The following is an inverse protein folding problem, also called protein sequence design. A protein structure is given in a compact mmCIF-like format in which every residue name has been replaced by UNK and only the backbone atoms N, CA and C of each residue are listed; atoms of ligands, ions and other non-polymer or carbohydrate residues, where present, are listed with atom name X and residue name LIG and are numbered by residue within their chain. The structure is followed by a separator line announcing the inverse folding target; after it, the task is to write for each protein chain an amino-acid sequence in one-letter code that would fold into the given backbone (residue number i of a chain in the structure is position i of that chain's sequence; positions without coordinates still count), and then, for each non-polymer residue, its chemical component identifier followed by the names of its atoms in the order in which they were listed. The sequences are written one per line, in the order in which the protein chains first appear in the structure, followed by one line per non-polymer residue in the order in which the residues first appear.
data_IF_449406729481
#
_entry.id   IF_449406729481
#
_cell.length_a   1.000
_cell.length_b   1.000
_cell.length_c   1.000
_cell.angle_alpha   90.00
_cell.angle_beta   90.00
_cell.angle_gamma   90.00
#
_symmetry.space_group_name_H-M   'P 1'
#
loop_
_entity.id
_entity.type
_entity.pdbx_description
1 polymer ?
#
# COMPACT_ATOMS: atom_id res chain seq x y z
N UNK A 1 -28.79 -19.66 -11.91
CA UNK A 1 -29.11 -18.64 -11.28
C UNK A 1 -28.17 -17.38 -10.59
N UNK A 2 -28.30 -16.23 -11.07
CA UNK A 2 -27.92 -15.00 -10.34
C UNK A 2 -28.62 -14.67 -8.91
N UNK A 3 -27.56 -14.65 -7.73
CA UNK A 3 -28.37 -14.25 -6.59
C UNK A 3 -28.76 -12.92 -6.64
N UNK A 4 -30.52 -13.13 -6.36
CA UNK A 4 -30.92 -11.97 -6.31
C UNK A 4 -31.11 -10.90 -5.08
N UNK A 5 -29.84 -11.29 -4.34
CA UNK A 5 -30.41 -10.42 -2.91
C UNK A 5 -28.50 -9.48 -2.32
N UNK A 6 -27.59 -10.01 -3.38
CA UNK A 6 -25.88 -10.00 -3.03
C UNK A 6 -25.78 -8.44 -3.41
N UNK A 7 -25.60 -7.22 -2.80
CA UNK A 7 -25.14 -6.21 -3.45
C UNK A 7 -23.97 -6.29 -4.27
N UNK A 8 -24.42 -5.84 -5.58
CA UNK A 8 -23.25 -5.65 -6.98
C UNK A 8 -21.84 -6.40 -6.80
N UNK A 9 -21.59 -5.55 -5.32
CA UNK A 9 -20.15 -4.83 -5.28
C UNK A 9 -19.32 -5.98 -4.03
N UNK A 10 -20.59 -7.08 -3.47
CA UNK A 10 -19.58 -8.16 -2.93
C UNK A 10 -18.21 -8.54 -2.53
N UNK A 11 -18.40 -9.35 -4.36
CA UNK A 11 -17.02 -9.85 -4.90
C UNK A 11 -15.66 -8.86 -4.55
N UNK A 12 -15.89 -7.92 -5.26
CA UNK A 12 -14.52 -6.50 -5.31
C UNK A 12 -14.53 -6.31 -3.51
N UNK A 13 -15.34 -5.72 -3.02
CA UNK A 13 -15.35 -5.36 -1.49
C UNK A 13 -14.90 -6.71 -0.27
N UNK A 14 -14.69 -7.99 -0.54
CA UNK A 14 -14.15 -9.17 0.01
C UNK A 14 -13.12 -9.19 -0.54
N UNK A 15 -12.42 -8.61 -1.53
CA UNK A 15 -11.60 -9.08 -2.03
C UNK A 15 -10.53 -8.50 -1.29
N UNK A 16 -11.17 -6.80 -1.29
CA UNK A 16 -10.24 -5.69 -1.08
C UNK A 16 -9.66 -5.49 0.52
N UNK A 17 -10.53 -6.22 1.33
CA UNK A 17 -10.36 -6.31 3.02
C UNK A 17 -9.62 -7.05 3.13
N UNK A 18 -9.65 -8.33 2.17
CA UNK A 18 -8.34 -9.44 2.33
C UNK A 18 -6.88 -9.11 1.73
N UNK A 19 -7.29 -8.72 0.48
CA UNK A 19 -5.71 -8.14 0.29
C UNK A 19 -5.02 -7.59 0.42
N UNK A 20 -5.64 -5.93 1.54
CA UNK A 20 -4.70 -5.57 2.02
C UNK A 20 -4.01 -6.33 3.44
N UNK A 21 -4.53 -6.76 4.55
CA UNK A 21 -3.95 -7.73 5.23
C UNK A 21 -2.97 -8.72 4.47
N UNK A 22 -3.54 -9.03 4.05
CA UNK A 22 -2.13 -10.37 3.35
C UNK A 22 -1.26 -9.84 2.66
N UNK A 23 -1.32 -8.71 1.73
CA UNK A 23 -0.23 -8.22 1.33
C UNK A 23 0.87 -7.80 2.14
N UNK A 24 0.30 -6.59 3.25
CA UNK A 24 1.07 -5.94 4.28
C UNK A 24 1.64 -6.63 5.70
N UNK A 25 1.03 -7.71 5.72
CA UNK A 25 1.30 -9.23 6.79
C UNK A 25 2.05 -10.05 6.34
N UNK A 26 1.08 -11.00 5.64
CA UNK A 26 1.30 -12.12 4.93
C UNK A 26 2.23 -12.28 4.22
N UNK A 27 2.43 -11.60 3.19
CA UNK A 27 3.51 -11.50 2.09
C UNK A 27 4.51 -11.02 2.79
N UNK A 28 4.55 -9.78 3.06
CA UNK A 28 6.17 -9.36 4.05
C UNK A 28 6.74 -10.15 4.85
N UNK A 29 5.82 -11.28 5.58
CA UNK A 29 6.88 -12.14 6.87
C UNK A 29 6.33 -11.17 7.98
N UNK A 30 5.67 -10.36 7.96
CA UNK A 30 5.59 -9.39 9.59
C UNK A 30 4.31 -10.38 10.56
N UNK A 31 3.03 -11.15 9.73
CA UNK A 31 2.44 -11.88 10.37
C UNK A 31 2.51 -13.53 9.39
N UNK A 32 3.45 -14.45 9.34
CA UNK A 32 3.42 -15.29 8.38
C UNK A 32 2.25 -16.32 8.10
N UNK A 33 2.01 -16.99 7.42
CA UNK A 33 0.73 -17.74 6.61
C UNK A 33 0.69 -18.43 7.81
N UNK A 34 1.59 -18.73 8.70
CA UNK A 34 0.86 -20.14 9.47
C UNK A 34 -0.38 -19.68 10.77
N UNK A 35 0.30 -18.08 11.09
CA UNK A 35 -0.22 -17.30 12.42
C UNK A 35 -1.66 -17.13 11.76
N UNK A 36 -1.83 -17.05 10.78
CA UNK A 36 -3.22 -17.12 10.01
C UNK A 36 -4.44 -17.91 10.25
N UNK A 37 -3.87 -18.99 10.48
CA UNK A 37 -4.46 -20.23 10.90
C UNK A 37 -5.08 -19.81 12.42
N UNK A 38 -4.51 -18.95 13.23
CA UNK A 38 -5.39 -18.53 14.24
C UNK A 38 -6.70 -17.71 14.04
N UNK A 39 -7.90 -18.20 14.44
CA UNK A 39 -8.60 -17.49 13.91
C UNK A 39 -9.04 -15.78 14.53
N UNK A 40 -8.82 -15.58 15.20
CA UNK A 40 -8.17 -14.30 16.52
C UNK A 40 -7.18 -13.27 15.45
N UNK A 41 -6.45 -13.56 15.28
CA UNK A 41 -5.39 -12.86 14.89
C UNK A 41 -5.62 -13.12 13.17
N UNK A 42 -6.12 -13.14 12.29
CA UNK A 42 -6.95 -13.16 11.44
C UNK A 42 -8.26 -12.17 11.30
N UNK A 43 -8.97 -12.21 12.11
CA UNK A 43 -9.68 -11.40 12.30
C UNK A 43 -9.29 -9.93 12.77
N UNK A 44 -8.31 -9.94 13.77
CA UNK A 44 -8.13 -8.33 14.02
C UNK A 44 -7.43 -7.84 12.64
N UNK A 45 -6.62 -8.67 12.29
CA UNK A 45 -5.62 -8.31 10.79
C UNK A 45 -6.96 -7.70 9.69
N UNK A 46 -7.94 -8.61 9.45
CA UNK A 46 -9.05 -7.82 8.79
C UNK A 46 -9.85 -6.82 9.33
N UNK A 47 -10.22 -6.90 10.48
CA UNK A 47 -10.66 -5.67 11.47
C UNK A 47 -9.62 -4.60 10.90
N UNK A 48 -8.58 -4.03 11.55
CA UNK A 48 -7.92 -3.64 10.78
C UNK A 48 -7.55 -2.89 9.71
N UNK A 49 -7.01 -3.76 8.82
CA UNK A 49 -6.45 -3.74 7.79
C UNK A 49 -7.62 -3.52 6.40
N UNK A 50 -8.45 -4.21 6.65
CA UNK A 50 -9.71 -4.37 6.04
C UNK A 50 -10.45 -3.36 6.09
N UNK A 51 -10.68 -2.58 7.11
CA UNK A 51 -11.77 -1.45 7.57
C UNK A 51 -10.66 -0.32 6.90
N UNK A 52 -9.51 -0.06 7.04
CA UNK A 52 -8.45 0.85 6.93
C UNK A 52 -8.56 1.07 5.36
N UNK A 53 -8.39 -0.10 4.39
CA UNK A 53 -8.48 0.39 3.22
C UNK A 53 -9.62 0.43 2.75
N UNK A 54 -10.88 0.10 2.68
CA UNK A 54 -12.01 0.44 2.33
C UNK A 54 -12.44 1.68 3.31
N UNK A 55 -11.79 2.68 4.26
CA UNK A 55 -12.41 3.89 4.69
C UNK A 55 -11.35 4.92 3.32
N UNK A 56 -10.27 4.20 3.49
CA UNK A 56 -9.37 5.39 2.51
C UNK A 56 -10.15 5.34 0.85
N UNK A 57 -9.84 4.18 0.73
CA UNK A 57 -10.58 3.86 -1.07
C UNK A 57 -12.08 4.85 -1.04
N UNK A 58 -13.06 4.55 -0.14
CA UNK A 58 -14.31 4.94 -0.42
C UNK A 58 -14.46 6.94 -0.16
N UNK A 59 -13.51 7.09 0.63
CA UNK A 59 -13.29 8.50 0.96
C UNK A 59 -12.67 8.89 -0.22
N UNK A 60 -11.49 8.57 -0.87
CA UNK A 60 -10.51 9.69 -2.25
C UNK A 60 -12.28 9.15 -2.91
N UNK A 61 -13.12 8.13 -3.06
CA UNK A 61 -13.56 7.81 -4.21
C UNK A 61 -15.30 9.10 -3.67
N UNK A 62 -15.40 8.73 -2.85
CA UNK A 62 -16.41 10.04 -2.65
C UNK A 62 -16.06 11.53 -2.74
N UNK A 63 -15.15 12.00 -2.30
CA UNK A 63 -14.41 13.49 -2.84
C UNK A 63 -13.82 13.20 -4.23
N UNK A 64 -14.00 12.53 -4.96
CA UNK A 64 -13.61 12.41 -6.06
C UNK A 64 -11.92 13.29 -6.70
N UNK A 65 -11.20 11.90 -5.94
CA UNK A 65 -9.83 12.56 -6.01
C UNK A 65 -9.05 11.39 -6.64
N UNK A 66 -7.96 11.23 -6.84
CA UNK A 66 -7.06 10.45 -7.58
C UNK A 66 -6.15 9.88 -6.24
N UNK A 67 -5.32 9.07 -6.95
CA UNK A 67 -4.30 8.28 -6.38
C UNK A 67 -2.50 8.93 -5.54
N UNK A 68 -2.45 10.26 -6.06
CA UNK A 68 -1.84 11.77 -4.50
C UNK A 68 -2.90 11.40 -3.39
N UNK A 69 -4.21 11.58 -3.60
CA UNK A 69 -5.18 11.72 -2.55
C UNK A 69 -4.61 10.47 -1.89
N UNK A 70 -5.13 8.81 -2.20
CA UNK A 70 -5.39 7.89 -1.75
C UNK A 70 -3.63 7.34 -0.95
N UNK A 71 -2.30 8.37 -1.82
CA UNK A 71 -1.60 7.81 -0.85
C UNK A 71 -1.02 8.61 0.12
N UNK A 72 -1.63 9.63 0.13
CA UNK A 72 -1.65 10.56 1.64
C UNK A 72 -2.87 9.86 2.72
N UNK A 73 -4.19 9.24 2.05
CA UNK A 73 -4.92 9.00 2.88
C UNK A 73 -4.46 7.41 3.41
N UNK A 74 -3.74 6.96 2.64
CA UNK A 74 -2.58 5.84 3.05
C UNK A 74 -1.56 6.08 4.18
N UNK A 75 -1.31 7.21 3.82
CA UNK A 75 -0.13 7.35 5.34
C UNK A 75 -0.78 8.06 6.32
N UNK A 76 -2.02 8.61 6.36
CA UNK A 76 -2.68 8.77 6.91
C UNK A 76 -3.30 7.46 8.04
N UNK A 77 -3.40 6.35 7.24
CA UNK A 77 -3.58 4.95 8.10
C UNK A 77 -2.54 4.65 8.69
N UNK A 78 -1.31 4.94 7.82
CA UNK A 78 0.10 4.52 8.48
C UNK A 78 0.08 4.71 9.86
N UNK A 79 -0.17 6.19 10.05
CA UNK A 79 -0.38 6.85 11.44
C UNK A 79 -1.43 6.21 12.36
N UNK A 80 -2.52 6.19 11.49
CA UNK A 80 -3.77 5.07 12.33
C UNK A 80 -3.24 4.21 12.85
N UNK A 81 -2.51 3.12 12.02
CA UNK A 81 -2.15 1.89 12.41
C UNK A 81 -1.22 1.66 13.29
N UNK A 82 0.19 2.35 13.23
CA UNK A 82 1.72 2.52 14.09
C UNK A 82 1.40 3.47 15.35
N UNK A 83 0.85 4.56 14.90
CA UNK A 83 0.93 5.43 16.26
C UNK A 83 -0.15 5.74 16.76
N UNK A 84 -0.98 5.43 16.81
CA UNK A 84 -2.36 5.52 17.57
C UNK A 84 -2.92 3.79 17.66
N UNK A 85 -2.64 2.88 17.20
CA UNK A 85 -3.38 1.30 17.41
C UNK A 85 -2.13 0.53 17.89
N UNK A 86 -1.17 0.60 17.74
CA UNK A 86 0.02 -0.70 17.71
C UNK A 86 0.93 0.25 18.52
N UNK A 87 1.22 1.74 18.72
CA UNK A 87 2.23 2.74 18.94
C UNK A 87 3.54 2.52 18.96
N UNK A 88 3.96 1.76 17.87
CA UNK A 88 5.31 1.59 17.28
C UNK A 88 6.11 2.56 16.76
N UNK A 89 5.62 3.46 17.22
CA UNK A 89 6.20 4.94 16.68
C UNK A 89 7.11 5.38 18.20
N UNK A 90 6.33 5.26 19.26
CA UNK A 90 6.76 5.19 20.76
C UNK A 90 7.36 4.46 21.31
N UNK A 91 6.99 3.06 21.60
CA UNK A 91 7.27 2.60 21.82
C UNK A 91 9.34 2.04 21.33
N UNK A 92 10.03 2.30 22.27
CA UNK A 92 11.62 1.76 22.03
C UNK A 92 11.96 0.30 21.77
N UNK A 93 11.14 -0.22 22.62
CA UNK A 93 11.05 -1.76 22.83
C UNK A 93 9.91 -2.58 21.09
N UNK A 94 9.16 -1.94 21.06
CA UNK A 94 8.31 -2.38 19.98
C UNK A 94 9.51 -3.94 18.87
N UNK A 95 8.63 -4.52 19.10
CA UNK A 95 9.36 -6.30 18.81
C UNK A 95 10.24 -6.00 17.14
N UNK A 96 9.62 -5.92 16.32
CA UNK A 96 10.13 -5.26 15.01
C UNK A 96 11.29 -4.07 15.15
N UNK A 97 11.24 -3.16 15.73
CA UNK A 97 12.65 -2.29 15.60
C UNK A 97 13.98 -2.42 15.45
N UNK A 98 14.38 -3.57 16.03
CA UNK A 98 15.13 -4.12 16.07
C UNK A 98 16.26 -2.74 16.93
N UNK A 99 17.26 -2.56 16.20
CA UNK A 99 17.98 -1.25 16.52
C UNK A 99 17.43 0.15 15.76
N UNK A 100 16.08 0.27 15.54
CA UNK A 100 15.66 1.74 15.14
C UNK A 100 15.07 1.96 16.63
N UNK A 101 15.13 1.00 17.62
CA UNK A 101 14.42 1.94 18.98
C UNK A 101 15.64 2.78 20.09
N UNK A 102 16.46 2.64 19.12
CA UNK A 102 17.47 3.72 19.53
C UNK A 102 18.33 4.53 18.02
N UNK A 103 18.34 4.32 17.28
CA UNK A 103 19.06 4.83 15.98
C UNK A 103 17.65 5.92 15.47
N UNK A 104 17.85 6.79 15.39
CA UNK A 104 16.94 7.91 14.78
C UNK A 104 15.65 8.12 15.60
N UNK A 105 16.33 7.68 17.19
CA UNK A 105 14.93 7.86 17.83
C UNK A 105 15.08 9.25 18.57
N UNK A 106 14.29 10.27 18.23
CA UNK A 106 14.30 11.49 19.23
C UNK A 106 13.02 11.73 19.72
N UNK A 107 12.70 12.71 20.94
CA UNK A 107 11.19 13.34 21.68
C UNK A 107 10.71 12.09 21.81
N UNK A 108 11.15 11.05 22.01
CA UNK A 108 10.79 9.37 22.37
C UNK A 108 9.68 9.42 20.80
N UNK A 109 10.21 9.75 19.95
CA UNK A 109 9.84 9.16 18.80
C UNK A 109 10.91 8.09 17.45
N UNK A 110 10.23 7.13 17.20
CA UNK A 110 11.12 6.42 16.25
C UNK A 110 11.08 6.70 14.89
N UNK A 111 11.54 8.30 14.70
CA UNK A 111 11.50 8.40 13.30
C UNK A 111 11.87 8.00 12.20
N UNK A 112 12.83 7.31 12.41
CA UNK A 112 13.25 6.13 11.07
C UNK A 112 12.34 5.07 10.65
N UNK A 113 11.71 4.55 11.95
CA UNK A 113 10.50 3.70 11.76
C UNK A 113 9.26 4.22 11.73
N UNK A 114 8.91 5.34 11.82
CA UNK A 114 8.10 6.24 11.73
C UNK A 114 7.79 6.50 10.18
N UNK A 115 8.57 7.28 9.46
CA UNK A 115 8.84 7.81 8.35
C UNK A 115 8.13 6.49 7.57
N UNK A 116 9.52 5.47 7.70
CA UNK A 116 9.18 4.17 6.95
C UNK A 116 7.72 3.34 7.08
N UNK A 117 7.57 3.09 8.08
CA UNK A 117 5.97 2.46 7.63
C UNK A 117 4.97 3.56 7.53
N UNK A 118 4.82 4.96 7.81
CA UNK A 118 3.85 5.72 6.48
C UNK A 118 3.78 5.52 5.58
N UNK A 119 4.87 5.25 4.74
CA UNK A 119 5.18 4.96 3.41
C UNK A 119 5.07 3.61 3.14
N UNK A 120 5.40 2.57 4.18
CA UNK A 120 4.93 1.15 3.67
C UNK A 120 3.58 1.35 4.16
N UNK A 121 2.80 1.43 4.58
CA UNK A 121 1.36 1.13 4.68
C UNK A 121 0.18 2.08 3.75
N UNK A 122 0.61 3.29 3.56
CA UNK A 122 0.45 3.82 2.28
C UNK A 122 0.62 3.18 1.13
N UNK A 123 1.73 2.81 0.55
CA UNK A 123 2.01 2.22 -0.97
C UNK A 123 1.50 0.16 -0.65
N UNK A 124 1.78 -0.22 0.24
CA UNK A 124 1.72 -1.51 0.60
C UNK A 124 0.46 -2.34 0.73
N UNK A 125 -0.15 -1.25 2.49
CA UNK A 125 -1.28 -1.67 2.74
C UNK A 125 -2.47 -1.24 2.10
N UNK A 126 -2.52 0.05 0.96
CA UNK A 126 -3.31 0.48 0.69
C UNK A 126 -3.68 0.61 -0.65
N UNK A 127 -2.56 1.54 -1.38
CA UNK A 127 -2.46 1.92 -2.74
C UNK A 127 -2.31 0.36 -3.73
N UNK A 128 -1.53 -0.76 -3.29
CA UNK A 128 -1.48 -2.08 -4.33
C UNK A 128 -2.39 -2.45 -3.82
N UNK A 129 -3.48 -2.96 -2.87
CA UNK A 129 -4.34 -3.44 -3.03
C UNK A 129 -6.01 -2.80 -3.56
N UNK A 130 -6.18 -1.67 -3.15
CA UNK A 130 -6.43 -0.65 -3.85
C UNK A 130 -6.34 -1.05 -5.78
N UNK A 131 -5.40 -0.73 -6.09
CA UNK A 131 -4.81 -0.88 -7.32
C UNK A 131 -5.02 -2.46 -8.15
N UNK A 132 -4.81 -3.53 -7.25
CA UNK A 132 -5.27 -4.82 -7.50
C UNK A 132 -6.87 -4.90 -7.85
N UNK A 133 -7.29 -5.03 -6.57
CA UNK A 133 -8.64 -5.04 -6.81
C UNK A 133 -9.21 -3.86 -7.76
N UNK A 134 -9.47 -3.02 -8.36
CA UNK A 134 -9.71 -2.36 -9.38
C UNK A 134 -9.56 -2.76 -10.95
N UNK A 135 -8.19 -3.38 -10.54
CA UNK A 135 -7.26 -3.97 -12.20
C UNK A 135 -8.51 -5.34 -12.15
N UNK A 136 -8.65 -6.53 -11.38
CA UNK A 136 -9.08 -7.38 -11.08
C UNK A 136 -10.95 -6.94 -11.61
N UNK A 137 -11.30 -5.62 -11.26
CA UNK A 137 -12.71 -5.38 -11.53
C UNK A 137 -12.76 -3.95 -12.08
N UNK A 138 -12.46 -3.86 -13.13
CA UNK A 138 -12.63 -2.03 -13.51
C UNK A 138 -14.00 -1.49 -13.39
N UNK A 139 -14.84 -2.15 -13.18
CA UNK A 139 -16.23 -1.50 -13.23
C UNK A 139 -16.37 -0.85 -12.11
N UNK A 140 -15.94 -0.89 -10.68
CA UNK A 140 -15.72 -0.27 -9.47
C UNK A 140 -14.74 0.99 -9.45
N UNK A 141 -14.19 1.39 -10.74
CA UNK A 141 -12.90 2.73 -10.35
C UNK A 141 -14.16 3.84 -10.72
N UNK A 142 -13.95 4.64 -9.61
CA UNK A 142 -14.44 5.76 -9.25
C UNK A 142 -15.86 5.63 -8.48
N UNK A 143 -16.14 4.63 -8.40
CA UNK A 143 -17.50 4.01 -8.25
C UNK A 143 -17.27 3.41 -6.20
N UNK A 144 -18.41 4.47 -5.55
CA UNK A 144 -17.95 3.50 -4.06
C UNK A 144 -18.79 2.11 -4.40
N UNK A 145 -17.77 1.17 -3.34
CA UNK A 145 -18.41 -0.04 -3.10
C UNK A 145 -19.38 -0.20 -1.96
N UNK A 146 -19.49 0.88 -1.25
CA UNK A 146 -20.68 0.33 -0.23
C UNK A 146 -21.84 1.74 -0.77
N UNK A 147 -22.61 1.32 0.51
CA UNK A 147 -23.76 2.49 0.73
C UNK A 147 -23.18 3.42 1.88
N UNK A 148 -23.68 4.96 2.30
CA UNK A 148 -23.36 5.95 2.70
C UNK A 148 -23.30 5.02 4.10
N UNK A 149 -24.31 4.23 4.63
CA UNK A 149 -23.88 3.54 6.00
C UNK A 149 -22.98 2.35 6.09
N UNK A 150 -22.69 1.91 4.75
CA UNK A 150 -21.52 1.00 4.98
C UNK A 150 -20.48 1.69 5.09
N UNK A 151 -20.14 2.46 4.38
CA UNK A 151 -18.72 4.03 4.78
C UNK A 151 -18.62 4.22 6.14
N UNK A 152 -20.09 4.74 6.71
CA UNK A 152 -19.85 4.99 8.36
C UNK A 152 -19.91 3.83 9.24
N UNK A 153 -20.51 2.51 8.71
CA UNK A 153 -20.31 1.32 9.35
C UNK A 153 -18.24 1.29 9.70
N UNK A 154 -17.71 1.25 8.11
CA UNK A 154 -16.94 1.25 7.78
C UNK A 154 -15.38 2.43 8.67
N UNK A 155 -16.00 3.44 8.89
CA UNK A 155 -14.93 4.44 9.62
C UNK A 155 -15.12 3.62 11.45
N UNK A 156 -16.21 3.51 11.79
CA UNK A 156 -16.66 3.15 13.15
C UNK A 156 -16.22 1.80 13.46
N UNK A 157 -15.62 0.95 12.58
CA UNK A 157 -15.06 -0.32 12.69
C UNK A 157 -13.37 0.02 12.65
N UNK A 158 -12.49 1.20 11.80
CA UNK A 158 -11.60 1.73 12.53
C UNK A 158 -11.81 1.94 13.35
N UNK A 159 -11.99 3.07 13.66
CA UNK A 159 -12.26 3.27 14.54
C UNK A 159 -11.76 2.54 16.19
N UNK A 160 -12.98 1.75 16.11
CA UNK A 160 -13.05 0.94 17.26
C UNK A 160 -12.03 -0.33 17.20
N UNK A 161 -11.26 -0.39 16.31
CA UNK A 161 -10.52 -1.43 16.14
C UNK A 161 -8.89 -0.65 16.68
N UNK A 162 -8.72 0.69 16.43
CA UNK A 162 -7.63 1.20 16.62
C UNK A 162 -7.32 1.77 18.43
N UNK A 163 -8.97 1.94 18.88
CA UNK A 163 -9.23 2.00 20.32
C UNK A 163 -9.49 0.79 20.64
N UNK A 164 -9.29 -0.30 20.70
CA UNK A 164 -9.67 -1.58 21.16
C UNK A 164 -7.92 -2.10 21.38
N UNK A 165 -6.95 -2.03 20.45
CA UNK A 165 -5.93 -2.39 20.05
C UNK A 165 -5.30 -1.47 21.03
N UNK A 166 -5.21 -0.16 21.07
CA UNK A 166 -4.37 0.74 21.83
C UNK A 166 -4.67 -0.01 23.33
N UNK A 167 -6.16 0.27 24.01
CA UNK A 167 -6.15 0.04 24.82
C UNK A 167 -5.89 -0.76 25.65
N UNK A 168 -6.02 -2.28 24.99
CA UNK A 168 -6.21 -3.71 25.24
C UNK A 168 -5.10 -4.54 24.96
N UNK A 169 -4.73 -4.15 23.59
CA UNK A 169 -3.54 -5.31 23.10
C UNK A 169 -2.45 -4.87 23.34
N UNK A 170 -2.16 -3.58 22.90
CA UNK A 170 -0.88 -2.72 23.14
C UNK A 170 -0.56 -2.32 24.56
N UNK A 171 0.39 -2.37 25.66
CA UNK A 171 0.50 -2.39 27.21
C UNK A 171 1.35 -0.95 26.75
N UNK A 172 2.37 -0.56 26.06
CA UNK A 172 3.23 0.83 25.86
C UNK A 172 1.79 1.88 25.89
N UNK A 173 2.41 2.60 27.41
CA UNK A 173 1.38 4.09 26.82
C UNK A 173 2.20 5.32 26.78
N UNK A 174 2.29 5.93 25.03
CA UNK A 174 3.11 6.92 24.78
C UNK A 174 2.43 8.17 25.63
N UNK A 175 3.03 9.44 25.69
CA UNK A 175 2.33 10.33 26.49
C UNK A 175 1.02 10.96 26.05
N UNK A 176 0.60 12.28 26.28
CA UNK A 176 -0.78 12.61 25.70
C UNK A 176 0.00 13.10 24.53
N UNK A 177 0.87 14.52 24.32
CA UNK A 177 1.03 15.14 23.11
C UNK A 177 1.75 14.11 22.40
N UNK A 178 2.25 12.57 22.44
CA UNK A 178 2.19 11.92 21.63
C UNK A 178 1.10 11.47 20.32
N UNK A 179 -0.06 11.22 21.31
CA UNK A 179 -1.05 10.92 20.80
C UNK A 179 -2.08 11.95 20.02
N UNK A 180 -2.12 13.26 20.32
CA UNK A 180 -2.33 14.27 20.02
C UNK A 180 -1.56 14.87 18.93
N UNK A 181 -0.04 14.69 18.59
CA UNK A 181 0.81 15.35 17.88
C UNK A 181 0.31 13.75 16.62
N UNK A 182 0.68 12.88 17.19
CA UNK A 182 0.02 11.66 15.35
C UNK A 182 -1.54 11.70 15.19
N UNK A 183 -2.77 12.31 15.66
CA UNK A 183 -3.82 12.38 15.17
C UNK A 183 -4.07 14.23 14.92
N UNK A 184 -3.60 15.19 14.96
CA UNK A 184 -2.83 15.96 14.64
C UNK A 184 -2.48 15.48 13.07
N UNK A 185 -1.33 14.92 12.89
CA UNK A 185 -0.67 14.70 11.51
C UNK A 185 -1.69 13.79 11.08
N UNK A 186 -2.37 13.25 11.35
CA UNK A 186 -3.69 12.08 10.77
C UNK A 186 -4.86 13.54 10.45
N UNK A 187 -5.26 14.29 10.69
CA UNK A 187 -5.96 15.16 10.12
C UNK A 187 -5.75 15.85 9.41
N UNK A 188 -4.12 16.34 9.29
CA UNK A 188 -3.57 17.66 8.16
C UNK A 188 -2.99 16.82 7.16
N UNK A 189 -2.86 15.39 7.12
CA UNK A 189 -2.86 14.82 6.02
C UNK A 189 -4.30 14.17 5.12
N UNK A 190 -5.26 14.30 5.84
CA UNK A 190 -6.16 13.77 5.26
C UNK A 190 -7.23 15.13 4.96
N UNK A 191 -6.67 16.47 5.29
CA UNK A 191 -7.07 18.05 5.16
C UNK A 191 -6.48 18.42 3.75
N UNK A 192 -4.78 17.88 3.65
CA UNK A 192 -3.81 17.80 2.26
C UNK A 192 -4.55 16.59 0.61
N UNK A 193 -4.80 15.87 1.92
CA UNK A 193 -5.14 14.57 0.57
C UNK A 193 -6.17 15.61 -0.08
N UNK A 194 -7.59 15.95 0.64
CA UNK A 194 -9.06 16.27 0.27
C UNK A 194 -8.28 17.73 -0.78
N UNK A 195 -7.46 18.66 -0.08
CA UNK A 195 -7.21 20.07 -0.70
C UNK A 195 -6.21 19.93 -1.61
N UNK A 196 -5.32 19.48 -2.09
CA UNK A 196 -3.80 19.99 -2.51
C UNK A 196 -3.14 19.15 -3.22
N UNK A 197 -3.67 17.64 -2.34
CA UNK A 197 -3.01 16.26 -3.26
C UNK A 197 -2.95 16.56 -4.92
N UNK A 198 -4.39 16.98 -5.48
CA UNK A 198 -4.63 17.20 -7.03
C UNK A 198 -3.76 18.27 -7.50
N UNK A 199 -3.81 19.01 -6.57
CA UNK A 199 -3.11 20.49 -7.05
C UNK A 199 -1.39 20.53 -7.05
N UNK A 200 -1.05 20.01 -6.52
CA UNK A 200 0.67 19.36 -5.82
C UNK A 200 0.71 18.60 -7.20
N UNK A 201 -0.05 17.27 -7.44
CA UNK A 201 0.65 16.57 -7.92
C UNK A 201 0.66 16.91 -9.43
N UNK A 202 -0.47 17.79 -10.02
CA UNK A 202 -0.33 18.29 -11.32
C UNK A 202 0.26 19.41 -11.81
N UNK A 203 0.78 19.98 -10.75
CA UNK A 203 2.57 20.80 -10.80
C UNK A 203 3.66 19.94 -11.12
N UNK A 204 3.69 18.73 -11.05
CA UNK A 204 4.53 18.06 -10.89
C UNK A 204 4.92 18.01 -12.00
N UNK A 205 6.40 17.88 -13.40
CA UNK A 205 6.98 17.82 -14.77
C UNK A 205 6.43 16.18 -15.06
N UNK A 206 5.64 16.70 -16.42
CA UNK A 206 5.39 15.25 -16.78
C UNK A 206 5.69 15.25 -17.78
N UNK A 207 6.49 16.10 -18.60
CA UNK A 207 6.53 16.45 -19.80
C UNK A 207 7.29 15.06 -21.15
N UNK A 208 7.69 14.36 -20.03
CA UNK A 208 8.95 13.12 -20.33
C UNK A 208 8.32 11.47 -20.69
N UNK A 209 8.57 11.47 -22.16
CA UNK A 209 7.54 9.83 -22.11
C UNK A 209 8.14 9.15 -21.40
N UNK A 210 6.82 8.20 -20.95
CA UNK A 210 7.20 7.08 -20.25
C UNK A 210 8.29 6.13 -20.80
N UNK A 211 9.40 5.53 -19.79
CA UNK A 211 10.53 4.71 -20.00
C UNK A 211 9.78 3.29 -20.41
N UNK A 212 10.06 2.35 -21.12
CA UNK A 212 9.87 1.25 -21.40
C UNK A 212 8.71 0.42 -19.91
N UNK A 213 8.23 -0.34 -19.58
CA UNK A 213 7.50 -0.65 -18.45
C UNK A 213 8.47 -1.98 -17.56
N UNK A 214 9.29 -2.61 -18.23
CA UNK A 214 10.92 -2.88 -17.52
C UNK A 214 11.51 -2.15 -16.29
N UNK A 215 11.43 -1.10 -16.73
CA UNK A 215 11.86 0.04 -15.59
C UNK A 215 10.78 0.61 -14.97
N UNK A 216 9.90 0.95 -14.52
CA UNK A 216 8.80 0.88 -13.95
C UNK A 216 9.08 -0.36 -12.86
N UNK A 217 9.34 -1.78 -13.18
CA UNK A 217 9.04 -2.76 -12.47
C UNK A 217 10.45 -2.99 -11.61
N UNK A 218 11.58 -2.60 -12.80
CA UNK A 218 12.69 -2.05 -11.48
C UNK A 218 12.80 -1.13 -10.71
N UNK A 219 11.77 -0.15 -11.08
CA UNK A 219 11.65 1.20 -10.19
C UNK A 219 11.07 0.61 -8.81
N UNK A 220 9.93 -0.18 -8.95
CA UNK A 220 9.28 -0.73 -8.19
C UNK A 220 9.53 -1.44 -7.03
N UNK A 221 10.51 -2.27 -7.38
CA UNK A 221 11.42 -3.35 -6.60
C UNK A 221 11.84 -2.67 -6.07
N UNK A 222 12.49 -1.72 -7.20
CA UNK A 222 14.05 -0.97 -6.09
C UNK A 222 13.41 0.23 -4.90
N UNK A 223 12.79 0.43 -5.26
CA UNK A 223 11.39 1.57 -4.36
C UNK A 223 11.27 0.72 -3.27
N UNK A 224 10.51 -0.84 -3.06
CA UNK A 224 10.31 -1.19 -1.99
C UNK A 224 12.01 -1.81 -0.92
N UNK A 225 13.19 -2.09 -2.18
CA UNK A 225 13.73 -3.43 -1.91
C UNK A 225 14.84 -2.44 -0.96
N UNK A 226 14.81 -1.04 -1.97
CA UNK A 226 15.75 0.16 -1.46
C UNK A 226 15.19 1.01 0.48
N UNK A 227 13.54 1.04 0.46
CA UNK A 227 13.24 0.94 1.32
C UNK A 227 13.90 0.14 2.85
N UNK A 228 13.24 -0.95 2.62
CA UNK A 228 14.32 -2.42 3.09
C UNK A 228 15.67 -1.99 4.11
N UNK A 229 16.43 -1.76 2.61
CA UNK A 229 17.90 -1.94 3.29
C UNK A 229 18.15 -0.71 3.52
N UNK A 230 17.63 0.73 3.62
CA UNK A 230 17.46 1.63 3.82
C UNK A 230 17.65 1.86 5.13
N UNK A 231 15.94 1.98 5.40
CA UNK A 231 15.25 1.62 6.60
C UNK A 231 16.05 0.35 7.88
N UNK A 232 15.79 -0.63 7.36
CA UNK A 232 16.38 -1.57 8.07
C UNK A 232 18.53 -1.68 8.07
N UNK A 233 18.61 -1.87 7.19
CA UNK A 233 20.10 -2.16 7.02
C UNK A 233 20.79 -0.71 7.39
N UNK A 234 20.44 0.40 7.39
CA UNK A 234 21.21 1.91 7.42
C UNK A 234 21.63 2.15 9.03
N UNK A 235 21.67 1.27 9.86
CA UNK A 235 21.74 1.54 11.12
C UNK A 235 23.32 1.12 11.13
N UNK A 236 23.94 0.07 10.28
CA UNK A 236 25.04 -0.65 10.22
C UNK A 236 25.56 -0.10 8.85
N UNK A 237 25.29 0.92 8.35
CA UNK A 237 26.25 1.70 7.38
C UNK A 237 26.80 2.73 7.92
N UNK A 238 26.54 3.41 9.16
CA UNK A 238 27.17 3.84 10.25
C UNK A 238 26.60 5.31 9.76
N UNK A 239 25.07 5.72 8.85
CA UNK A 239 24.85 6.71 8.16
C UNK A 239 23.93 7.67 9.35
N UNK A 240 24.30 8.44 9.83
CA UNK A 240 23.42 10.01 10.28
C UNK A 240 21.72 9.41 10.27
N UNK A 241 21.12 9.32 11.49
CA UNK A 241 19.61 8.94 10.88
C UNK A 241 18.66 10.07 10.12
N UNK A 242 19.28 11.21 9.94
CA UNK A 242 18.88 12.49 8.97
C UNK A 242 19.19 12.16 7.36
N UNK A 243 20.42 11.39 7.15
CA UNK A 243 20.92 11.42 5.73
C UNK A 243 20.29 10.03 5.94
N UNK A 244 19.36 8.90 6.26
CA UNK A 244 18.79 7.79 5.94
C UNK A 244 17.62 8.52 5.46
N UNK A 245 16.80 9.44 6.12
CA UNK A 245 15.67 9.91 5.97
C UNK A 245 15.48 11.17 4.54
N UNK A 246 16.81 11.33 4.47
CA UNK A 246 16.76 12.13 3.38
C UNK A 246 17.22 11.21 2.18
N UNK A 247 17.89 10.37 2.21
CA UNK A 247 18.21 9.56 0.70
C UNK A 247 16.40 8.23 0.69
N UNK A 248 15.84 8.27 2.06
CA UNK A 248 14.22 7.89 1.58
C UNK A 248 13.61 8.92 1.30
N UNK A 249 13.55 9.84 1.17
CA UNK A 249 12.64 11.06 0.41
C UNK A 249 13.23 11.94 -0.40
N UNK A 250 14.60 11.06 -1.49
CA UNK A 250 15.37 11.14 -2.75
C UNK A 250 14.58 10.57 -3.50
N UNK A 251 14.53 9.41 -2.68
CA UNK A 251 13.82 7.66 -3.85
C UNK A 251 12.41 8.02 -3.49
N UNK A 252 11.72 8.15 -2.86
CA UNK A 252 10.49 8.80 -2.91
C UNK A 252 10.24 9.81 -4.06
N UNK A 253 10.86 11.09 -4.18
CA UNK A 253 10.67 11.67 -5.05
C UNK A 253 11.05 11.27 -6.52
N UNK A 254 11.83 10.68 -6.53
CA UNK A 254 12.01 10.08 -7.98
C UNK A 254 11.53 9.00 -8.57
N UNK A 255 10.63 8.43 -7.50
CA UNK A 255 9.65 7.43 -7.93
C UNK A 255 8.30 8.46 -8.27
N UNK A 256 8.44 9.73 -7.79
CA UNK A 256 6.96 9.89 -7.81
C UNK A 256 7.24 11.02 -9.52
N UNK A 257 8.51 11.18 -9.57
CA UNK A 257 8.37 11.47 -10.83
C UNK A 257 8.41 10.93 -12.05
N UNK A 258 8.83 9.65 -12.04
CA UNK A 258 8.76 8.25 -12.69
C UNK A 258 7.68 8.14 -12.84
N UNK A 259 6.67 7.61 -11.71
CA UNK A 259 5.06 7.64 -11.67
C UNK A 259 4.15 8.88 -12.41
N UNK A 260 4.42 10.42 -12.30
CA UNK A 260 4.03 11.27 -13.20
C UNK A 260 3.93 11.01 -14.24
N UNK A 261 4.34 10.63 -15.19
CA UNK A 261 4.91 10.77 -16.45
C UNK A 261 3.54 9.52 -16.96
N UNK A 262 3.09 8.58 -16.23
CA UNK A 262 2.27 7.93 -16.55
C UNK A 262 0.67 7.80 -15.81
N UNK A 263 0.65 9.64 -15.55
CA UNK A 263 -0.85 9.64 -15.06
C UNK A 263 -1.35 10.62 -16.07
N UNK A 264 -0.64 11.19 -17.19
CA UNK A 264 -2.15 12.24 -17.99
C UNK A 264 -2.95 10.89 -18.75
N UNK A 265 -1.71 10.08 -18.80
CA UNK A 265 -2.77 9.25 -19.79
C UNK A 265 -2.92 7.64 -19.12
N UNK A 266 -3.87 7.17 -18.18
CA UNK A 266 -3.50 6.41 -17.64
C UNK A 266 -3.91 4.84 -18.38
N UNK A 267 -4.41 4.91 -19.31
CA UNK A 267 -4.72 3.62 -20.29
C UNK A 267 -3.69 3.72 -21.06
N UNK A 268 -3.26 4.03 -21.87
CA UNK A 268 -1.94 4.10 -23.11
C UNK A 268 -0.91 3.68 -21.76
N UNK A 269 -0.70 4.23 -20.69
CA UNK A 269 0.33 3.70 -20.07
C UNK A 269 -0.22 2.67 -18.95
N UNK A 270 -1.00 1.73 -18.91
CA UNK A 270 -1.44 0.55 -18.09
C UNK A 270 -0.64 -0.10 -18.16
N UNK A 271 0.20 -0.96 -18.76
CA UNK A 271 1.52 -1.62 -18.95
C UNK A 271 2.29 -1.18 -17.89
N UNK A 272 3.04 0.23 -17.77
CA UNK A 272 3.90 0.83 -17.25
C UNK A 272 3.81 1.00 -15.44
N UNK A 273 2.11 1.32 -15.53
CA UNK A 273 1.39 1.27 -13.99
C UNK A 273 1.49 -0.20 -13.59
N UNK A 274 0.77 -1.16 -14.03
CA UNK A 274 1.13 -2.23 -13.63
C UNK A 274 2.10 -3.15 -13.60
N UNK A 275 3.33 -2.84 -14.15
CA UNK A 275 4.75 -3.23 -14.00
C UNK A 275 5.11 -2.74 -12.85
N UNK A 276 4.64 -1.51 -12.44
CA UNK A 276 5.83 -0.83 -11.46
C UNK A 276 5.20 -1.49 -10.43
N UNK A 277 3.39 -1.74 -9.74
CA UNK A 277 2.81 -2.11 -8.97
C UNK A 277 3.43 -3.69 -9.04
N UNK A 278 3.87 -4.12 -10.11
CA UNK A 278 4.41 -5.96 -10.12
C UNK A 278 5.97 -5.77 -9.54
N UNK A 279 6.34 -4.68 -10.04
CA UNK A 279 7.65 -4.53 -9.69
C UNK A 279 7.84 -4.73 -7.75
N UNK A 280 6.89 -3.78 -6.97
CA UNK A 280 7.01 -3.85 -5.75
C UNK A 280 6.46 -5.43 -4.97
N UNK A 281 5.36 -5.68 -5.45
CA UNK A 281 4.99 -7.10 -5.08
C UNK A 281 5.80 -7.98 -5.45
N UNK A 282 6.95 -7.72 -6.68
CA UNK A 282 7.56 -8.52 -6.91
C UNK A 282 8.54 -8.70 -5.66
N UNK A 283 9.11 -7.70 -5.34
CA UNK A 283 9.95 -7.51 -4.20
C UNK A 283 9.94 -8.69 -2.99
N UNK A 284 8.19 -8.10 -2.55
CA UNK A 284 7.77 -9.01 -1.38
C UNK A 284 7.85 -10.61 -1.31
N UNK A 285 7.12 -10.82 -2.81
CA UNK A 285 8.09 -12.25 -3.36
C UNK A 285 9.27 -12.98 -2.93
N UNK A 286 10.00 -11.94 -3.12
CA UNK A 286 11.14 -12.81 -3.58
C UNK A 286 11.82 -12.82 -1.83
N UNK A 287 11.38 -11.66 -1.43
CA UNK A 287 11.66 -11.63 0.55
C UNK A 287 11.22 -12.70 1.10
N UNK A 288 9.84 -13.24 0.79
CA UNK A 288 9.30 -14.35 0.86
C UNK A 288 9.66 -15.50 1.07
N UNK A 289 10.38 -16.00 -0.50
CA UNK A 289 11.09 -16.66 -0.65
C UNK A 289 12.83 -16.70 0.59
N UNK A 290 12.78 -16.14 0.84
CA UNK A 290 14.30 -15.76 1.63
C UNK A 290 13.94 -15.95 3.24
N UNK A 291 12.55 -15.20 3.71
CA UNK A 291 11.89 -15.54 4.60
C UNK A 291 11.83 -17.21 4.94
N UNK A 292 10.83 -17.94 3.82
CA UNK A 292 10.98 -19.51 3.58
C UNK A 292 12.22 -20.11 4.07
N UNK A 293 13.31 -19.46 3.39
CA UNK A 293 14.91 -20.55 3.76
C UNK A 293 15.23 -19.65 5.18
N UNK A 294 14.53 -18.88 5.65
CA UNK A 294 15.35 -18.14 7.23
C UNK A 294 14.09 -19.06 8.34
N UNK A 295 13.10 -19.41 7.97
CA UNK A 295 12.72 -20.42 9.03
C UNK A 295 10.99 -20.23 8.82
N UNK A 296 10.70 -19.31 8.52
CA UNK A 296 9.24 -18.71 8.34
C UNK A 296 8.37 -19.89 7.63
N UNK A 297 7.61 -20.46 8.17
CA UNK A 297 7.31 -21.79 7.07
C UNK A 297 5.94 -20.81 6.27
N UNK A 298 5.39 -21.74 4.89
CA UNK A 298 4.77 -21.33 3.73
C UNK A 298 4.84 -20.08 3.20
N UNK A 299 5.69 -19.13 3.43
CA UNK A 299 6.15 -17.90 3.04
C UNK A 299 6.02 -18.25 1.14
N UNK A 300 6.85 -19.31 0.91
CA UNK A 300 6.84 -19.62 -0.36
C UNK A 300 5.65 -19.83 -0.89
N UNK A 301 4.68 -20.49 -0.68
CA UNK A 301 2.99 -20.89 -0.86
C UNK A 301 2.77 -19.47 -1.34
N UNK A 302 2.60 -18.31 -0.29
CA UNK A 302 2.28 -16.92 -0.15
C UNK A 302 3.03 -16.47 -1.38
N UNK A 303 4.16 -16.83 -1.58
CA UNK A 303 5.01 -15.98 -3.05
C UNK A 303 4.67 -16.45 -4.17
N UNK A 304 4.09 -17.78 -4.35
CA UNK A 304 4.05 -18.74 -5.58
C UNK A 304 2.73 -18.19 -5.61
N UNK A 305 1.96 -18.04 -5.11
CA UNK A 305 0.24 -17.54 -5.00
C UNK A 305 0.62 -16.18 -5.61
N UNK A 306 1.01 -15.14 -5.42
CA UNK A 306 1.17 -14.02 -5.75
C UNK A 306 1.92 -13.86 -7.17
N UNK A 307 2.62 -14.56 -7.10
CA UNK A 307 3.64 -14.93 -8.59
C UNK A 307 2.46 -15.34 -9.62
N UNK A 308 2.00 -16.06 -9.25
CA UNK A 308 0.76 -16.34 -10.45
C UNK A 308 -0.06 -15.48 -10.66
N UNK A 309 -0.99 -15.00 -9.61
CA UNK A 309 -1.67 -13.71 -9.09
C UNK A 309 -1.31 -13.08 -10.60
N UNK A 310 -0.22 -12.32 -10.25
CA UNK A 310 0.74 -11.12 -11.51
C UNK A 310 0.61 -11.63 -12.67
N UNK A 311 1.29 -12.81 -12.63
CA UNK A 311 1.49 -13.78 -14.22
C UNK A 311 -0.56 -13.26 -15.07
N UNK A 312 -1.24 -13.94 -14.49
CA UNK A 312 -2.49 -14.44 -14.72
C UNK A 312 -3.37 -12.63 -15.01
N UNK A 313 -2.93 -12.22 -14.16
CA UNK A 313 -3.47 -10.33 -14.41
C UNK A 313 -2.86 -10.07 -15.77
N UNK A 314 -1.58 -9.78 -15.49
CA UNK A 314 -0.35 -9.40 -17.16
C UNK A 314 -1.38 -10.02 -18.27
N UNK A 315 -1.08 -11.07 -18.04
CA UNK A 315 -1.57 -12.10 -19.70
C UNK A 315 -3.18 -11.97 -19.42
N UNK A 316 -4.00 -11.60 -19.06
CA UNK A 316 -5.19 -11.58 -18.81
C UNK A 316 -5.89 -9.85 -19.58
N UNK A 317 -4.82 -9.30 -18.82
CA UNK A 317 -4.72 -7.33 -19.88
C UNK A 317 -4.18 -7.12 -21.28
N UNK A 318 -3.08 -7.77 -21.00
CA UNK A 318 -2.20 -8.02 -22.65
C UNK A 318 -1.73 -9.03 -23.54
N UNK A 319 -2.50 -10.24 -23.04
CA UNK A 319 -2.48 -11.12 -24.39
C UNK A 319 -3.01 -10.72 -25.62
N UNK A 320 -2.16 -11.26 -26.87
CA UNK A 320 -2.34 -10.29 -28.26
C UNK A 320 -3.17 -11.75 -28.87
N UNK A 321 -4.09 -11.77 -29.26
CA UNK A 321 -4.35 -12.34 -30.49
C UNK A 321 -5.98 -11.95 -30.36
N UNK A 322 -6.43 -11.37 -31.48
CA UNK A 322 -7.56 -11.03 -32.49
C UNK A 322 -7.37 -9.22 -32.06
N UNK A 323 -8.02 -8.78 -33.57
CA UNK A 323 -8.32 -8.92 -35.25
C UNK A 323 -7.74 -7.60 -36.07
N UNK A 324 -7.03 -7.63 -37.18
CA UNK A 324 -6.98 -7.31 -38.10
C UNK A 324 -6.34 -6.18 -38.21
N UNK A 325 -5.54 -5.87 -38.69
CA UNK A 325 -5.50 -4.49 -40.08
C UNK A 325 -4.25 -5.40 -40.84
N UNK A 326 -4.95 -6.42 -41.79
CA UNK A 326 -3.82 -6.54 -42.84
C UNK A 326 -3.93 -5.62 -44.12
N UNK A 327 -3.21 -5.03 -44.86
CA UNK A 327 -3.16 -3.76 -45.56
C UNK A 327 -4.06 -4.17 -46.81
N UNK A 328 -5.22 -4.05 -47.07
CA UNK A 328 -5.62 -4.59 -48.38
C UNK A 328 -4.88 -3.99 -49.64
N UNK A 329 -4.40 -5.24 -50.22
CA UNK A 329 -3.34 -4.59 -52.21
C UNK A 329 -3.83 -4.07 -52.29
N UNK A 330 -3.76 -3.01 -53.26
CA UNK A 330 -4.21 -2.41 -54.47
C UNK A 330 -4.61 -3.12 -55.12
N UNK A 331 -5.82 -2.18 -55.48
CA UNK A 331 -6.55 -2.76 -56.79
C UNK A 331 -5.68 -2.59 -58.27
N UNK A 332 -5.31 -3.98 -58.63
CA UNK A 332 -4.83 -4.02 -59.96
C UNK A 332 -5.76 -3.23 -61.23
N UNK A 333 -5.42 -2.80 -61.81
CA UNK A 333 -6.00 -2.00 -63.12
C UNK A 333 -6.97 -2.95 -63.71
#
# INVERSE_FOLDING_TARGET
MADAGAHPNRRPLLALILLSPVIAEMLSGSTPPLEWLNPIAALFLIWLYGAGVLVMRETAVRWKTGWPSILLLGAAYGIIEEGLAVKSFFDPTWMDLGTLGVYGRWLDVNWVWAVWLTIYHAVVSIAIPIFLMEWIWPRVRGHPLTSRRGYIASIALLAGATIFINLLLTPYRPSAWHLLGASLTVVLLIWAAKRYAGVLWSRLPSRKLPPAPRVYALAGFGFLMGSFLLYGGGPFFGVIPVLTALEGAVVLVGVMFLVRRTSDDPVTWARQRFAFVAGCVGFLIVLAAFLEIAGSRGMAVAGAAFAYLLVRLYRKAFSSREILVTPAGPPTP
#
